data_IF_622030773864
#
_entry.id   IF_622030773864
#
_cell.length_a   1.000
_cell.length_b   1.000
_cell.length_c   1.000
_cell.angle_alpha   90.00
_cell.angle_beta   90.00
_cell.angle_gamma   90.00
#
_symmetry.space_group_name_H-M   'P 1'
#
loop_
_entity.id
_entity.type
_entity.pdbx_description
1 polymer ?
#
# COMPACT_ATOMS: atom_id res chain seq x y z
N UNK A 1 -26.71 -5.14 7.72
CA UNK A 1 -25.93 -4.29 6.90
C UNK A 1 -26.96 -3.37 6.75
N UNK A 2 -25.95 -2.00 6.65
CA UNK A 2 -26.74 -0.23 6.47
C UNK A 2 -26.36 -0.55 4.81
N UNK A 3 -27.76 1.07 4.74
CA UNK A 3 -28.01 1.24 3.61
C UNK A 3 -27.36 2.54 3.23
N UNK A 4 -26.35 2.99 2.58
CA UNK A 4 -26.07 4.53 2.42
C UNK A 4 -26.32 4.96 0.82
N UNK A 5 -27.39 5.94 0.86
CA UNK A 5 -27.82 6.51 -0.50
C UNK A 5 -27.02 7.76 -0.88
N UNK A 6 -26.28 7.72 -2.19
CA UNK A 6 -25.45 8.46 -2.75
C UNK A 6 -26.45 8.89 -4.32
N UNK A 7 -25.97 9.58 -4.45
CA UNK A 7 -26.24 10.34 -6.17
C UNK A 7 -24.69 10.61 -6.69
N UNK A 8 -25.20 9.75 -8.05
CA UNK A 8 -24.24 9.43 -8.90
C UNK A 8 -24.41 10.77 -10.00
N UNK A 9 -23.33 11.49 -10.58
CA UNK A 9 -23.37 11.84 -11.63
C UNK A 9 -23.89 11.17 -12.88
N UNK A 10 -24.52 11.39 -14.02
CA UNK A 10 -25.40 10.84 -15.19
C UNK A 10 -24.25 9.80 -15.73
N UNK A 11 -22.62 11.08 -15.72
CA UNK A 11 -21.84 9.71 -16.55
C UNK A 11 -21.13 8.94 -15.92
N UNK A 12 -21.17 9.14 -14.41
CA UNK A 12 -20.60 7.92 -14.03
C UNK A 12 -21.34 6.79 -13.42
N UNK A 13 -23.13 6.92 -13.59
CA UNK A 13 -23.78 6.17 -13.27
C UNK A 13 -23.85 5.15 -14.89
N UNK A 14 -23.85 5.98 -16.29
CA UNK A 14 -23.36 4.89 -17.29
C UNK A 14 -22.24 4.48 -17.66
N UNK A 15 -21.07 4.81 -16.71
CA UNK A 15 -19.94 3.93 -16.79
C UNK A 15 -20.05 3.02 -15.55
N UNK A 16 -20.47 2.65 -14.74
CA UNK A 16 -20.68 1.80 -13.27
C UNK A 16 -21.73 0.90 -14.53
N UNK A 17 -22.35 0.96 -15.48
CA UNK A 17 -23.59 0.52 -15.55
C UNK A 17 -22.98 -0.91 -16.92
N UNK A 18 -22.20 0.10 -17.41
CA UNK A 18 -21.05 -0.76 -18.95
C UNK A 18 -20.29 -1.65 -17.80
N UNK A 19 -19.76 -1.59 -16.83
CA UNK A 19 -18.83 -2.32 -16.04
C UNK A 19 -19.57 -3.47 -15.70
N UNK A 20 -20.76 -3.13 -14.95
CA UNK A 20 -21.69 -4.01 -14.42
C UNK A 20 -22.24 -4.79 -14.98
N UNK A 21 -22.49 -4.92 -16.59
CA UNK A 21 -22.92 -5.38 -17.50
C UNK A 21 -21.69 -6.33 -18.12
N UNK A 22 -20.16 -5.93 -18.24
CA UNK A 22 -19.09 -6.57 -18.34
C UNK A 22 -18.77 -7.62 -17.82
N UNK A 23 -18.46 -7.09 -16.36
CA UNK A 23 -18.80 -8.27 -15.08
C UNK A 23 -19.59 -9.47 -15.00
N UNK A 24 -20.51 -9.31 -15.36
CA UNK A 24 -22.10 -9.56 -15.24
C UNK A 24 -22.34 -9.92 -13.74
N UNK A 25 -22.03 -8.72 -13.07
CA UNK A 25 -22.54 -7.96 -11.54
C UNK A 25 -23.71 -7.14 -11.48
N UNK A 26 -24.13 -7.07 -10.37
CA UNK A 26 -25.00 -5.55 -9.97
C UNK A 26 -24.37 -4.10 -9.49
N UNK A 27 -24.66 -3.45 -9.89
CA UNK A 27 -24.37 -1.86 -9.84
C UNK A 27 -24.32 -1.84 -8.43
N UNK A 28 -24.37 -2.50 -7.36
CA UNK A 28 -24.48 -2.20 -6.12
C UNK A 28 -23.01 -3.20 -5.62
N UNK A 29 -22.81 -4.54 -6.49
CA UNK A 29 -21.91 -5.40 -5.81
C UNK A 29 -20.59 -4.39 -6.78
N UNK A 30 -20.60 -3.70 -7.43
CA UNK A 30 -19.65 -3.26 -8.25
C UNK A 30 -18.97 -1.51 -7.31
N UNK A 31 -20.11 -1.56 -7.01
CA UNK A 31 -20.16 -0.50 -5.89
C UNK A 31 -18.89 -0.55 -4.47
N UNK A 32 -19.68 -1.81 -4.20
CA UNK A 32 -19.14 -2.43 -2.70
C UNK A 32 -17.61 -3.07 -2.84
N UNK A 33 -17.37 -3.43 -3.95
CA UNK A 33 -15.97 -3.45 -4.31
C UNK A 33 -15.10 -2.17 -4.53
N UNK A 34 -15.46 -1.58 -5.33
CA UNK A 34 -14.57 -0.44 -5.28
C UNK A 34 -14.53 0.54 -4.10
N UNK A 35 -15.55 0.77 -3.37
CA UNK A 35 -15.67 1.10 -2.37
C UNK A 35 -14.63 0.50 -0.88
N UNK A 36 -14.62 -0.95 -1.39
CA UNK A 36 -13.34 -1.87 -0.17
C UNK A 36 -12.34 -1.55 -1.01
N UNK A 37 -12.00 -1.62 -1.99
CA UNK A 37 -10.52 -1.33 -2.62
C UNK A 37 -10.53 0.26 -1.93
N UNK A 38 -11.20 1.07 -2.03
CA UNK A 38 -10.92 1.92 -2.35
C UNK A 38 -10.44 2.60 -0.65
N UNK A 39 -11.26 1.88 0.60
CA UNK A 39 -10.76 2.55 1.79
C UNK A 39 -9.27 1.33 1.96
N UNK A 40 -9.61 0.18 1.56
CA UNK A 40 -7.80 -0.51 1.70
C UNK A 40 -6.53 0.35 0.94
N UNK A 41 -7.11 1.10 0.17
CA UNK A 41 -5.80 2.20 -0.74
C UNK A 41 -5.46 3.36 0.80
N UNK A 42 -6.74 3.88 0.77
CA UNK A 42 -6.25 4.86 1.54
C UNK A 42 -6.06 4.85 3.33
N UNK A 43 -6.24 3.51 3.59
CA UNK A 43 -5.57 3.01 4.48
C UNK A 43 -4.27 2.90 4.46
N UNK A 44 -3.73 2.13 3.54
CA UNK A 44 -2.21 1.73 3.04
C UNK A 44 -1.28 3.17 2.98
N UNK A 45 -2.30 3.61 2.14
CA UNK A 45 -0.96 5.18 1.89
C UNK A 45 -1.14 5.88 3.45
N UNK A 46 -2.04 6.11 4.27
CA UNK A 46 -1.35 6.85 5.39
C UNK A 46 -1.28 5.86 6.32
N UNK A 47 -0.67 4.68 6.47
CA UNK A 47 0.35 3.66 6.99
C UNK A 47 1.74 3.74 6.48
N UNK A 48 1.94 3.69 5.19
CA UNK A 48 2.84 3.88 4.31
C UNK A 48 3.56 6.07 4.46
N UNK A 49 2.65 6.57 4.79
CA UNK A 49 2.86 7.94 5.22
C UNK A 49 3.52 8.31 6.55
N UNK A 50 3.21 7.33 7.48
CA UNK A 50 3.14 7.11 8.80
C UNK A 50 4.65 6.66 8.95
N UNK A 51 5.04 5.33 8.21
CA UNK A 51 6.15 4.73 8.62
C UNK A 51 7.32 5.49 7.86
N UNK A 52 6.63 6.23 6.54
CA UNK A 52 8.16 7.44 5.84
C UNK A 52 8.62 8.11 7.22
N UNK A 53 7.61 9.04 7.58
CA UNK A 53 7.69 9.51 9.16
C UNK A 53 8.80 9.23 10.15
N UNK A 54 7.93 8.19 10.17
CA UNK A 54 9.12 7.43 11.40
C UNK A 54 10.70 6.83 11.13
N UNK A 55 10.80 6.59 9.43
CA UNK A 55 12.35 6.68 8.86
C UNK A 55 12.58 7.44 8.76
N UNK A 56 12.41 8.80 8.41
CA UNK A 56 13.12 10.15 8.37
C UNK A 56 13.16 10.45 9.74
N UNK A 57 12.66 10.44 11.06
CA UNK A 57 12.99 10.61 11.88
C UNK A 57 14.14 9.86 12.90
N UNK A 58 13.87 8.49 12.35
CA UNK A 58 15.24 7.20 12.71
C UNK A 58 16.31 7.69 11.67
N UNK A 59 16.42 8.37 10.50
CA UNK A 59 17.30 8.90 9.65
C UNK A 59 18.23 10.52 10.68
N UNK A 60 17.53 10.97 11.14
CA UNK A 60 17.69 12.09 11.44
C UNK A 60 18.44 12.08 13.20
N UNK A 61 17.87 11.12 13.65
CA UNK A 61 18.16 10.61 14.85
C UNK A 61 19.87 9.92 14.72
N UNK A 62 20.04 9.91 13.88
CA UNK A 62 21.68 9.36 12.76
C UNK A 62 21.52 7.40 13.46
N UNK A 63 20.44 7.16 13.21
CA UNK A 63 20.31 5.50 13.26
C UNK A 63 20.26 5.21 12.17
N UNK A 64 21.25 5.28 10.97
CA UNK A 64 21.47 4.74 9.71
C UNK A 64 22.77 3.63 9.63
N UNK A 65 23.02 3.10 8.93
CA UNK A 65 23.66 2.04 8.06
C UNK A 65 25.00 2.33 7.03
N UNK A 66 26.18 2.21 7.58
CA UNK A 66 26.84 2.15 6.08
C UNK A 66 26.42 1.79 4.66
N UNK A 67 26.71 2.05 3.78
CA UNK A 67 25.72 1.40 2.86
C UNK A 67 26.94 0.38 1.97
N UNK A 68 28.51 0.21 2.25
CA UNK A 68 28.99 -0.76 1.80
C UNK A 68 28.75 -2.23 2.60
N UNK A 69 28.24 -1.73 4.16
CA UNK A 69 28.01 -3.27 5.02
C UNK A 69 26.44 -3.55 4.49
N UNK A 70 26.16 -2.59 4.13
CA UNK A 70 24.65 -3.31 3.42
C UNK A 70 24.94 -3.88 2.08
N UNK A 71 25.54 -3.79 0.96
CA UNK A 71 25.66 -3.91 -0.23
C UNK A 71 26.43 -5.24 0.43
N UNK A 72 27.29 -5.57 1.28
CA UNK A 72 27.88 -6.88 1.61
C UNK A 72 27.01 -7.63 1.59
N UNK A 73 26.07 -7.23 2.70
CA UNK A 73 25.02 -8.31 3.21
C UNK A 73 24.03 -8.74 2.14
N UNK A 74 23.60 -7.94 1.29
CA UNK A 74 22.51 -7.87 -0.08
C UNK A 74 23.14 -9.09 -0.80
N UNK A 75 24.30 -9.08 -1.28
CA UNK A 75 25.34 -9.72 -2.22
C UNK A 75 25.81 -11.57 -1.37
N UNK A 76 25.71 -11.52 -0.11
CA UNK A 76 25.40 -12.86 0.75
C UNK A 76 24.48 -13.74 0.60
N UNK A 77 23.31 -13.15 -0.23
CA UNK A 77 21.87 -13.58 0.64
C UNK A 77 22.01 -14.84 -0.99
N UNK A 78 21.51 -15.87 -0.42
CA UNK A 78 21.34 -17.50 -1.26
C UNK A 78 23.06 -17.60 -1.42
N UNK A 79 23.62 -17.36 -0.75
CA UNK A 79 24.91 -18.34 -0.54
C UNK A 79 24.96 -18.95 0.64
N UNK A 80 25.96 -19.52 0.25
CA UNK A 80 26.61 -20.69 1.78
C UNK A 80 26.79 -19.73 2.58
N UNK A 81 27.18 -18.17 2.81
CA UNK A 81 28.00 -17.62 3.41
C UNK A 81 26.85 -16.25 3.69
N UNK A 82 25.35 -16.23 3.87
CA UNK A 82 25.06 -15.52 4.14
C UNK A 82 24.96 -14.65 5.23
N UNK A 83 24.92 -13.26 5.56
CA UNK A 83 25.58 -12.82 6.28
C UNK A 83 24.39 -12.03 7.41
N UNK A 84 24.80 -11.94 8.73
CA UNK A 84 23.61 -11.00 9.40
C UNK A 84 23.44 -9.98 8.71
N UNK A 85 22.12 -9.33 9.14
CA UNK A 85 21.65 -7.60 8.70
C UNK A 85 22.39 -6.75 9.59
N UNK A 86 23.29 -6.07 8.65
CA UNK A 86 24.09 -4.86 9.28
C UNK A 86 23.02 -3.61 9.89
N UNK A 87 23.58 -3.23 11.48
CA UNK A 87 22.30 -2.85 12.29
C UNK A 87 23.36 -1.43 12.47
N UNK A 88 21.90 -0.44 12.42
CA UNK A 88 22.31 0.72 12.96
C UNK A 88 23.34 0.87 14.47
N UNK A 89 24.29 1.79 14.27
CA UNK A 89 24.94 1.89 15.53
C UNK A 89 24.09 2.83 16.50
N UNK A 90 23.36 1.88 17.93
CA UNK A 90 24.08 3.18 18.68
C UNK A 90 25.44 3.22 19.43
#
# INVERSE_FOLDING_TARGET
MSVTTVRLQADVEQHLEAIADRLHRSKSWVINQALSEYIQKQQREQERWQQTLEAMESAAQGKVVDANAVHGWLNSWGTENEQDAPRSGK
#
